data_IF_075835355772
#
_entry.id   IF_075835355772
#
_cell.length_a   1.000
_cell.length_b   1.000
_cell.length_c   1.000
_cell.angle_alpha   90.00
_cell.angle_beta   90.00
_cell.angle_gamma   90.00
#
_symmetry.space_group_name_H-M   'P 1'
#
loop_
_entity.id
_entity.type
_entity.pdbx_description
1 polymer ?
#
# COMPACT_ATOMS: atom_id res chain seq x y z
N UNK A 1 0.99 7.60 -21.82
CA UNK A 1 2.24 8.73 -21.69
C UNK A 1 2.63 9.68 -20.11
N UNK A 2 1.62 10.19 -19.73
CA UNK A 2 1.95 10.76 -18.07
C UNK A 2 2.29 9.63 -17.07
N UNK A 3 0.98 8.95 -17.70
CA UNK A 3 1.34 8.06 -15.69
C UNK A 3 2.74 7.18 -16.24
N UNK A 4 3.17 7.07 -17.41
CA UNK A 4 4.13 5.96 -18.07
C UNK A 4 5.61 6.83 -17.39
N UNK A 5 5.88 8.22 -18.08
CA UNK A 5 6.90 8.98 -17.50
C UNK A 5 6.61 9.35 -15.51
N UNK A 6 5.35 9.49 -14.72
CA UNK A 6 5.81 9.31 -13.71
C UNK A 6 6.16 8.27 -13.16
N UNK A 7 5.61 7.09 -13.43
CA UNK A 7 6.06 5.82 -12.73
C UNK A 7 7.35 5.56 -12.44
N UNK A 8 8.19 5.33 -13.59
CA UNK A 8 9.83 5.51 -12.43
C UNK A 8 9.76 6.57 -11.83
N UNK A 9 9.14 7.52 -11.32
CA UNK A 9 9.72 8.10 -10.21
C UNK A 9 9.26 8.21 -9.06
N UNK A 10 7.59 7.84 -9.25
CA UNK A 10 7.04 6.99 -7.93
C UNK A 10 8.19 6.19 -7.45
N UNK A 11 8.42 4.53 -8.37
CA UNK A 11 8.68 3.59 -7.71
C UNK A 11 10.46 4.36 -7.37
N UNK A 12 11.05 5.17 -7.34
CA UNK A 12 12.42 5.72 -7.50
C UNK A 12 12.08 6.98 -5.86
N UNK A 13 10.96 7.47 -5.57
CA UNK A 13 10.92 8.09 -4.41
C UNK A 13 10.53 6.76 -3.49
N UNK A 14 9.58 5.60 -3.77
CA UNK A 14 9.45 4.52 -3.39
C UNK A 14 10.45 4.28 -2.66
N UNK A 15 12.04 3.73 -3.29
CA UNK A 15 13.60 2.73 -3.41
C UNK A 15 13.83 4.17 -2.54
N UNK A 16 14.24 5.25 -2.40
CA UNK A 16 14.86 6.37 -1.68
C UNK A 16 14.19 6.09 -0.04
N UNK A 17 13.20 6.05 -0.51
CA UNK A 17 12.30 6.48 1.11
C UNK A 17 11.81 4.64 2.12
N UNK A 18 11.95 3.88 1.82
CA UNK A 18 11.92 2.35 1.95
C UNK A 18 12.12 2.08 3.14
N UNK A 19 13.65 2.42 3.68
CA UNK A 19 14.20 2.55 4.64
C UNK A 19 13.60 2.98 5.67
N UNK A 20 12.85 4.59 5.58
CA UNK A 20 12.71 5.16 6.19
C UNK A 20 11.56 4.53 7.09
N UNK A 21 11.45 4.63 8.97
CA UNK A 21 10.42 4.01 9.29
C UNK A 21 9.29 4.35 9.31
N UNK A 22 9.16 5.51 9.30
CA UNK A 22 7.95 6.02 9.05
C UNK A 22 7.55 6.50 7.18
N UNK A 23 7.79 5.48 6.72
CA UNK A 23 7.43 5.60 5.58
C UNK A 23 6.30 4.64 5.02
N UNK A 24 5.00 5.02 4.38
CA UNK A 24 3.40 4.51 4.44
C UNK A 24 2.77 3.99 3.04
N UNK A 25 4.12 4.57 2.12
CA UNK A 25 4.04 4.35 0.60
C UNK A 25 3.74 5.59 -0.12
N UNK A 26 3.99 5.28 -1.99
CA UNK A 26 3.92 5.88 -2.86
C UNK A 26 2.59 5.90 -3.86
N UNK A 27 2.12 6.97 -4.43
CA UNK A 27 1.61 6.46 -5.79
C UNK A 27 1.28 7.53 -6.23
N UNK A 28 0.74 7.28 -7.65
CA UNK A 28 0.40 8.91 -8.98
C UNK A 28 -1.11 8.81 -7.92
N UNK A 29 -1.53 10.05 -8.15
CA UNK A 29 -2.62 10.30 -8.17
C UNK A 29 -3.25 11.35 -9.31
N UNK A 30 -4.15 11.04 -10.14
CA UNK A 30 -4.75 11.51 -11.29
C UNK A 30 -5.23 12.70 -10.92
N UNK A 31 -4.67 13.78 -10.86
CA UNK A 31 -5.25 15.24 -10.47
C UNK A 31 -5.08 16.03 -10.92
N UNK A 32 -5.32 16.63 -11.99
CA UNK A 32 -4.61 17.56 -12.95
C UNK A 32 -3.86 17.18 -13.64
N UNK A 33 -2.75 17.98 -13.65
CA UNK A 33 -1.18 17.04 -14.37
C UNK A 33 -0.78 16.05 -13.52
N UNK A 34 -1.34 15.34 -12.49
CA UNK A 34 -0.99 14.44 -12.24
C UNK A 34 0.00 14.77 -10.54
N UNK A 35 -0.39 13.97 -9.76
CA UNK A 35 0.49 14.11 -7.95
C UNK A 35 1.05 13.05 -7.82
N UNK A 36 2.06 13.01 -7.29
CA UNK A 36 2.92 12.41 -6.42
C UNK A 36 2.84 12.21 -5.01
N UNK A 37 1.63 11.42 -4.87
CA UNK A 37 1.57 11.01 -3.56
C UNK A 37 2.26 9.91 -2.40
N UNK A 38 3.14 10.78 -1.35
CA UNK A 38 3.74 10.23 -0.31
C UNK A 38 2.65 10.02 1.16
N UNK A 39 3.11 8.68 1.15
CA UNK A 39 2.14 8.55 2.72
C UNK A 39 3.61 7.95 3.88
N UNK A 40 3.04 8.81 4.56
CA UNK A 40 4.20 9.11 5.68
C UNK A 40 3.38 8.90 7.27
N UNK A 41 3.86 8.26 8.35
CA UNK A 41 3.33 8.22 9.56
C UNK A 41 3.32 9.14 10.68
N UNK A 42 4.23 10.33 9.91
CA UNK A 42 4.39 11.25 11.10
C UNK A 42 4.49 12.38 9.63
N UNK A 43 4.71 13.56 10.26
CA UNK A 43 5.06 14.83 9.56
C UNK A 43 6.10 14.46 8.29
N UNK A 44 6.30 15.36 7.05
CA UNK A 44 7.74 15.27 6.32
C UNK A 44 8.81 16.35 7.24
N UNK A 45 9.83 15.54 7.08
CA UNK A 45 11.33 16.53 7.70
C UNK A 45 11.76 17.33 6.61
N UNK A 46 12.20 18.04 6.57
CA UNK A 46 12.75 19.17 4.97
C UNK A 46 13.75 18.21 4.79
N UNK A 47 14.30 17.22 5.35
CA UNK A 47 15.17 16.50 4.51
C UNK A 47 14.59 15.19 4.11
N UNK A 48 13.56 14.32 4.27
CA UNK A 48 12.52 13.70 3.53
C UNK A 48 12.00 14.70 2.13
N UNK A 49 11.43 16.05 2.75
CA UNK A 49 11.25 16.79 1.53
C UNK A 49 11.95 17.02 0.31
N UNK A 50 13.24 17.27 0.72
CA UNK A 50 14.68 17.58 -0.19
C UNK A 50 14.93 16.24 -0.90
N UNK A 51 14.95 14.94 -0.64
CA UNK A 51 14.76 13.83 -1.10
C UNK A 51 13.89 13.49 -1.75
N UNK A 52 12.54 13.75 -1.83
CA UNK A 52 11.47 13.46 -2.32
C UNK A 52 11.60 14.24 -4.27
N UNK A 53 12.14 15.49 -3.50
CA UNK A 53 12.09 16.50 -4.59
C UNK A 53 13.60 16.45 -5.44
N UNK A 54 14.34 15.54 -5.06
CA UNK A 54 15.59 15.07 -5.98
C UNK A 54 15.16 13.95 -6.85
N UNK A 55 14.36 13.46 -6.29
CA UNK A 55 13.88 11.78 -6.93
C UNK A 55 12.91 12.30 -8.07
N UNK A 56 12.39 13.25 -8.38
CA UNK A 56 10.53 14.07 -9.33
C UNK A 56 11.42 15.28 -10.08
N UNK A 57 10.76 15.34 -11.38
CA UNK A 57 11.24 15.99 -12.68
C UNK A 57 10.82 17.22 -11.96
N UNK A 58 11.35 18.47 -12.32
CA UNK A 58 10.98 19.46 -12.00
C UNK A 58 9.85 20.19 -12.28
N UNK A 59 9.31 21.00 -11.29
CA UNK A 59 7.73 21.54 -11.53
C UNK A 59 6.80 20.19 -11.33
N UNK A 60 7.04 19.16 -10.77
CA UNK A 60 6.34 17.86 -10.37
C UNK A 60 5.19 18.55 -9.27
N UNK A 61 3.99 17.93 -8.98
CA UNK A 61 3.22 18.54 -7.82
C UNK A 61 3.18 16.78 -7.05
N UNK A 62 3.64 17.19 -5.70
CA UNK A 62 3.90 16.43 -4.67
C UNK A 62 3.17 16.84 -3.71
N UNK A 63 2.48 15.87 -3.12
CA UNK A 63 1.28 15.87 -1.84
C UNK A 63 1.73 15.17 -0.44
N UNK A 64 2.17 15.30 0.44
CA UNK A 64 2.17 14.32 1.74
C UNK A 64 0.75 13.99 2.47
N UNK A 65 0.63 12.78 2.65
CA UNK A 65 -0.33 12.35 3.71
C UNK A 65 0.17 11.07 4.53
N UNK A 66 -0.56 12.18 5.82
CA UNK A 66 -0.41 11.01 7.14
C UNK A 66 -1.18 9.76 6.99
N UNK A 67 -0.93 8.97 7.38
CA UNK A 67 -1.22 7.28 7.35
C UNK A 67 -1.12 6.99 8.46
N UNK A 68 -1.98 6.00 9.12
CA UNK A 68 -2.04 5.28 10.66
C UNK A 68 -0.58 4.70 10.37
N UNK A 69 -0.40 3.63 9.48
CA UNK A 69 0.79 2.43 9.33
C UNK A 69 1.52 2.39 8.35
N UNK A 70 3.32 2.59 8.71
CA UNK A 70 4.19 2.14 7.98
C UNK A 70 4.19 1.14 6.73
N UNK A 71 4.44 1.45 5.81
CA UNK A 71 4.90 0.38 4.93
C UNK A 71 5.36 -0.74 5.19
N UNK A 72 6.28 -0.49 6.49
CA UNK A 72 6.81 -1.92 7.12
C UNK A 72 5.96 -2.83 7.67
N UNK A 73 5.03 -2.24 8.84
CA UNK A 73 4.33 -2.52 9.21
C UNK A 73 3.16 -3.48 8.59
N UNK A 74 2.61 -2.49 7.34
CA UNK A 74 1.95 -3.60 6.28
C UNK A 74 2.49 -4.60 5.55
N UNK A 75 3.61 -4.62 5.45
CA UNK A 75 4.84 -5.97 5.21
C UNK A 75 5.27 -6.68 6.03
N UNK A 76 4.67 -6.75 7.20
CA UNK A 76 4.94 -7.86 8.23
C UNK A 76 3.51 -8.19 8.30
N UNK A 77 2.49 -7.37 8.46
CA UNK A 77 1.03 -7.99 8.32
C UNK A 77 0.94 -9.46 6.64
N UNK A 78 1.16 -8.50 5.75
CA UNK A 78 1.31 -9.58 4.76
C UNK A 78 1.91 -10.88 4.73
N UNK A 79 3.44 -10.38 5.34
CA UNK A 79 3.88 -11.74 5.16
C UNK A 79 3.31 -12.80 6.57
N UNK A 80 2.77 -12.49 7.17
CA UNK A 80 1.89 -12.93 8.23
C UNK A 80 0.61 -13.74 7.63
N UNK A 81 -0.16 -13.44 6.87
CA UNK A 81 -1.17 -13.38 6.33
C UNK A 81 -0.38 -14.64 4.99
N UNK A 82 0.07 -14.45 4.07
CA UNK A 82 1.03 -15.20 3.48
C UNK A 82 2.02 -16.41 3.72
N UNK A 83 1.96 -16.46 5.67
CA UNK A 83 3.10 -17.57 5.89
C UNK A 83 1.77 -18.78 6.32
N UNK A 84 0.69 -18.49 6.29
CA UNK A 84 -0.68 -19.49 5.99
C UNK A 84 -0.86 -20.06 4.70
N UNK A 85 -0.76 -21.14 4.20
CA UNK A 85 -1.03 -21.86 3.57
C UNK A 85 -2.61 -21.86 2.36
N UNK A 86 -2.79 -20.77 1.63
CA UNK A 86 -4.16 -20.27 0.74
C UNK A 86 -5.13 -21.29 1.33
N UNK A 87 -4.79 -22.04 0.83
CA UNK A 87 -5.76 -23.55 0.73
C UNK A 87 -6.28 -24.23 1.58
N UNK A 88 -5.23 -23.75 2.97
CA UNK A 88 -5.57 -23.79 4.43
C UNK A 88 -7.08 -22.95 5.08
N UNK A 89 -6.76 -21.85 4.40
CA UNK A 89 -7.23 -20.50 5.01
C UNK A 89 -8.61 -20.02 4.38
N UNK A 90 -9.08 -20.46 3.42
CA UNK A 90 -10.07 -19.45 2.60
C UNK A 90 -9.79 -18.35 2.07
N UNK A 91 -8.77 -18.18 2.02
CA UNK A 91 -7.67 -16.74 1.69
C UNK A 91 -7.47 -16.85 -0.27
N UNK A 92 -7.96 -16.12 -0.67
CA UNK A 92 -8.11 -16.23 -2.23
C UNK A 92 -6.77 -15.28 -2.99
N UNK A 93 -6.87 -13.95 -2.25
CA UNK A 93 -6.07 -13.19 -2.93
C UNK A 93 -5.08 -12.36 -1.32
N UNK A 94 -3.80 -11.49 -1.35
CA UNK A 94 -3.18 -11.09 -0.36
C UNK A 94 -2.68 -10.08 -1.04
N UNK A 95 -3.07 -8.90 -0.88
CA UNK A 95 -2.25 -7.63 -1.36
C UNK A 95 -1.49 -6.26 -0.04
N UNK A 96 -0.90 -5.20 -0.87
CA UNK A 96 -0.87 -4.39 -0.02
C UNK A 96 -1.69 -3.08 -0.74
N UNK A 97 -2.32 -2.44 -0.24
CA UNK A 97 -3.04 -1.08 -0.76
C UNK A 97 -2.10 -0.10 -0.47
N UNK A 98 -1.24 0.46 -1.07
CA UNK A 98 -0.42 1.79 0.17
C UNK A 98 -1.71 3.04 -0.17
N UNK A 99 -2.57 2.57 -1.30
CA UNK A 99 -3.18 4.02 -1.11
C UNK A 99 -4.55 4.23 -0.03
N UNK A 100 -5.03 2.94 0.03
CA UNK A 100 -6.04 2.75 1.72
C UNK A 100 -4.88 2.95 2.86
N UNK A 101 -3.70 2.59 2.40
CA UNK A 101 -2.83 1.70 3.90
C UNK A 101 -3.27 0.68 4.58
N UNK A 102 -3.54 -0.20 3.68
CA UNK A 102 -4.42 -1.83 4.22
C UNK A 102 -3.55 -2.53 3.39
N UNK A 103 -3.74 -3.53 4.15
CA UNK A 103 -3.52 -4.94 3.37
C UNK A 103 -5.24 -5.44 3.36
N UNK A 104 -5.11 -5.77 1.95
CA UNK A 104 -6.25 -6.42 1.62
C UNK A 104 -6.08 -7.89 1.07
N UNK A 105 -7.34 -8.48 1.57
CA UNK A 105 -7.75 -9.68 2.01
C UNK A 105 -8.59 -10.00 0.95
N UNK A 106 -8.52 -11.24 0.10
CA UNK A 106 -9.77 -12.12 -0.71
C UNK A 106 -10.37 -12.90 -0.04
N UNK A 107 -11.15 -13.49 0.31
CA UNK A 107 -11.94 -14.57 0.73
C UNK A 107 -12.80 -15.27 0.17
N UNK A 108 -13.08 -16.88 -0.03
CA UNK A 108 -14.28 -17.46 -0.84
C UNK A 108 -15.61 -17.00 0.03
N UNK A 109 -15.74 -16.99 1.52
CA UNK A 109 -16.88 -16.82 1.97
C UNK A 109 -16.88 -15.67 3.18
N UNK A 110 -18.13 -15.53 3.38
CA UNK A 110 -18.37 -14.51 4.32
C UNK A 110 -18.23 -14.91 5.69
N UNK A 111 -17.96 -16.40 5.80
CA UNK A 111 -18.01 -16.67 7.14
C UNK A 111 -16.45 -16.61 7.30
N UNK A 112 -15.47 -16.53 6.27
CA UNK A 112 -14.00 -16.22 6.20
C UNK A 112 -13.69 -14.90 6.77
N UNK A 113 -14.45 -14.29 6.44
CA UNK A 113 -14.11 -13.17 6.73
C UNK A 113 -13.92 -12.79 7.71
N UNK A 114 -14.83 -12.86 9.28
CA UNK A 114 -14.91 -13.51 10.37
C UNK A 114 -13.48 -13.96 10.95
N UNK A 115 -13.15 -15.41 10.66
CA UNK A 115 -12.33 -15.70 10.68
C UNK A 115 -11.10 -15.35 10.75
N UNK A 116 -10.59 -14.70 9.36
CA UNK A 116 -9.35 -13.53 9.06
C UNK A 116 -9.78 -12.27 10.09
N UNK A 117 -10.09 -11.86 10.56
CA UNK A 117 -10.48 -10.64 11.40
C UNK A 117 -10.08 -11.35 12.86
N UNK A 118 -10.89 -12.03 13.23
CA UNK A 118 -9.96 -13.10 14.63
C UNK A 118 -9.02 -13.23 14.78
N UNK A 119 -8.15 -13.51 13.28
CA UNK A 119 -6.71 -13.98 13.47
C UNK A 119 -6.02 -13.36 13.65
N UNK A 120 -5.89 -12.09 12.46
CA UNK A 120 -4.95 -11.22 12.05
C UNK A 120 -5.22 -9.65 12.60
N UNK A 121 -6.75 -9.26 13.37
CA UNK A 121 -6.88 -7.85 13.66
C UNK A 121 -7.81 -7.51 13.11
N UNK A 122 -7.99 -6.29 13.17
CA UNK A 122 -8.45 -5.20 12.07
C UNK A 122 -8.28 -4.47 11.09
N UNK A 123 -7.28 -3.46 12.29
CA UNK A 123 -6.31 -2.70 11.92
C UNK A 123 -5.21 -2.65 10.92
N UNK A 124 -5.44 -1.73 9.90
CA UNK A 124 -4.23 -2.17 8.66
C UNK A 124 -5.00 -3.09 7.62
N UNK A 125 -6.06 -3.65 8.07
CA UNK A 125 -6.61 -5.00 6.98
C UNK A 125 -7.95 -4.73 6.83
N UNK A 126 -8.40 -4.71 5.48
CA UNK A 126 -9.56 -4.65 4.36
C UNK A 126 -9.62 -6.64 3.96
N UNK A 127 -11.06 -6.80 4.10
CA UNK A 127 -11.54 -7.83 3.96
C UNK A 127 -12.05 -8.21 3.32
N UNK A 128 -12.58 -8.34 1.71
CA UNK A 128 -13.91 -8.26 0.86
C UNK A 128 -14.10 -9.90 0.52
N UNK A 129 -15.05 -10.31 0.24
CA UNK A 129 -15.44 -11.65 -0.32
C UNK A 129 -15.45 -11.89 -2.14
N UNK A 130 -14.46 -12.17 -2.40
CA UNK A 130 -14.09 -12.89 -3.96
C UNK A 130 -14.81 -14.12 -4.27
N UNK A 131 -15.45 -14.07 -4.77
CA UNK A 131 -15.89 -15.39 -5.30
C UNK A 131 -14.84 -16.15 -6.03
N UNK A 132 -15.11 -17.62 -6.24
CA UNK A 132 -14.48 -18.47 -6.60
C UNK A 132 -14.40 -18.35 -8.62
N UNK A 133 -13.89 -17.61 -9.27
CA UNK A 133 -14.21 -17.71 -10.69
C UNK A 133 -14.34 -19.06 -11.03
N UNK A 134 -15.25 -19.10 -11.46
CA UNK A 134 -15.57 -20.34 -11.72
C UNK A 134 -14.98 -20.82 -13.10
N UNK A 135 -14.20 -21.47 -13.36
CA UNK A 135 -13.82 -21.84 -14.97
C UNK A 135 -14.69 -22.23 -15.76
N UNK A 136 -14.94 -21.30 -16.61
CA UNK A 136 -16.05 -21.84 -17.79
C UNK A 136 -15.31 -23.03 -18.78
#
# INVERSE_FOLDING_TARGET
MARDALGDHVNAVGDALSALPSFGGVWFKQAGAGVIMVALTSPPTAAVTQLVNSEVPANSAIDFVQVPLSYNQLNALYQKITATPLTESGITLVSIDTVNNTVDVGVATQADVSAVYTTYGRTGLTVTVTPESTPD
#
